data_IF_337754143384
#
_entry.id   IF_337754143384
#
_cell.length_a   1.000
_cell.length_b   1.000
_cell.length_c   1.000
_cell.angle_alpha   90.00
_cell.angle_beta   90.00
_cell.angle_gamma   90.00
#
_symmetry.space_group_name_H-M   'P 1'
#
loop_
_entity.id
_entity.type
_entity.pdbx_description
1 polymer ?
#
# COMPACT_ATOMS: atom_id res chain seq x y z
N UNK A 1 11.70 -3.29 6.39
CA UNK A 1 12.83 -3.13 5.92
C UNK A 1 12.60 -4.07 4.68
N UNK A 2 13.20 -3.65 3.24
CA UNK A 2 12.57 -4.13 1.63
C UNK A 2 12.85 -4.96 1.36
N UNK A 3 13.06 -6.07 2.00
CA UNK A 3 13.12 -7.38 2.00
C UNK A 3 11.81 -8.14 2.56
N UNK A 4 11.27 -7.70 3.72
CA UNK A 4 10.02 -7.78 4.72
C UNK A 4 9.10 -7.25 3.78
N UNK A 5 9.31 -6.41 3.32
CA UNK A 5 8.32 -5.64 2.73
C UNK A 5 7.71 -6.70 1.58
N UNK A 6 9.31 -6.97 0.37
CA UNK A 6 8.60 -8.15 -0.71
C UNK A 6 8.22 -9.28 -0.21
N UNK A 7 8.40 -10.01 0.88
CA UNK A 7 8.17 -10.95 1.38
C UNK A 7 6.63 -10.86 1.10
N UNK A 8 6.14 -9.69 1.98
CA UNK A 8 4.50 -9.48 2.58
C UNK A 8 3.28 -9.16 1.15
N UNK A 9 4.27 -8.57 0.16
CA UNK A 9 3.93 -7.65 -0.62
C UNK A 9 2.31 -6.80 -0.22
N UNK A 10 2.52 -6.85 0.78
CA UNK A 10 1.28 -5.56 0.82
C UNK A 10 1.32 -5.33 2.54
N UNK A 11 0.76 -3.80 2.90
CA UNK A 11 1.05 -3.64 4.32
C UNK A 11 -0.08 -2.47 4.28
N UNK A 12 -1.02 -2.58 5.42
CA UNK A 12 -1.78 -1.89 5.81
C UNK A 12 -1.16 -1.39 6.83
N UNK A 13 -1.62 -0.01 7.14
CA UNK A 13 -0.61 0.72 8.16
C UNK A 13 -1.45 2.39 8.44
N UNK A 14 -0.83 3.07 8.98
CA UNK A 14 -1.58 4.58 9.47
C UNK A 14 -0.48 5.18 9.77
N UNK A 15 -0.31 6.60 9.36
CA UNK A 15 0.77 7.30 9.78
C UNK A 15 0.37 8.80 9.36
N UNK A 16 0.23 10.08 10.87
CA UNK A 16 -0.33 11.04 10.94
C UNK A 16 -1.65 11.46 10.34
N UNK A 17 -2.65 10.37 10.75
CA UNK A 17 -3.79 10.08 10.37
C UNK A 17 -4.20 9.98 9.48
N UNK A 18 -3.22 9.51 8.07
CA UNK A 18 -3.27 8.73 6.82
C UNK A 18 -3.50 7.45 6.83
N UNK A 19 -4.29 7.35 6.09
CA UNK A 19 -4.36 5.26 6.36
C UNK A 19 -3.47 4.82 4.82
N UNK A 20 -2.73 4.11 5.24
CA UNK A 20 -1.66 3.82 4.01
C UNK A 20 -1.92 2.21 3.75
N UNK A 21 -2.07 2.45 2.10
CA UNK A 21 -1.50 0.64 1.53
C UNK A 21 -0.21 0.91 0.66
N UNK A 22 0.52 -0.29 1.21
CA UNK A 22 1.78 0.12 0.75
C UNK A 22 1.91 -1.17 -0.59
N UNK A 23 1.69 -1.06 -1.18
CA UNK A 23 1.77 -2.31 -2.61
C UNK A 23 3.57 -2.92 -3.22
N UNK A 24 3.54 -3.94 -3.37
CA UNK A 24 4.67 -3.89 -3.99
C UNK A 24 4.03 -4.35 -5.60
N UNK A 25 4.60 -4.28 -6.73
CA UNK A 25 3.81 -4.76 -7.91
C UNK A 25 4.37 -6.38 -7.80
N UNK A 26 3.88 -6.91 -8.83
CA UNK A 26 3.41 -8.81 -8.90
C UNK A 26 4.94 -9.14 -9.19
N UNK A 27 5.86 -8.39 -9.55
CA UNK A 27 7.63 -8.61 -9.68
C UNK A 27 8.07 -8.51 -8.86
N UNK A 28 7.91 -7.60 -7.54
CA UNK A 28 7.94 -7.28 -6.25
C UNK A 28 9.66 -6.44 -6.18
N UNK A 29 9.54 -5.78 -7.61
CA UNK A 29 10.67 -4.79 -8.00
C UNK A 29 10.41 -3.74 -7.20
N UNK A 30 9.02 -3.03 -7.44
CA UNK A 30 8.66 -1.71 -7.53
C UNK A 30 7.41 -1.59 -6.16
N UNK A 31 7.93 -0.40 -5.32
CA UNK A 31 6.74 -0.16 -4.00
C UNK A 31 5.73 1.24 -4.56
N UNK A 32 4.50 1.33 -4.23
CA UNK A 32 3.66 2.10 -4.42
C UNK A 32 2.91 2.12 -2.93
N UNK A 33 2.59 3.59 -2.55
CA UNK A 33 2.05 3.66 -1.09
C UNK A 33 0.76 4.73 -1.71
N UNK A 34 -0.49 4.37 -1.37
CA UNK A 34 -2.10 4.69 -1.66
C UNK A 34 -3.05 4.87 0.17
N UNK A 35 -3.34 6.27 -0.49
CA UNK A 35 -4.61 6.84 0.20
C UNK A 35 -5.51 5.35 0.28
N UNK A 36 -5.85 4.71 1.17
CA UNK A 36 -6.50 3.36 1.34
C UNK A 36 -8.12 3.61 2.21
N UNK A 37 -8.73 5.59 2.17
CA UNK A 37 -9.51 6.21 2.61
C UNK A 37 -10.00 5.93 1.71
N UNK A 38 -11.00 5.78 1.25
CA UNK A 38 -12.54 5.56 -0.19
C UNK A 38 -13.92 6.19 0.14
N UNK A 39 -14.13 7.01 -0.23
CA UNK A 39 -15.99 7.84 0.10
C UNK A 39 -15.55 8.03 1.50
N UNK A 40 -14.87 8.29 2.74
CA UNK A 40 -15.03 8.25 4.28
C UNK A 40 -14.64 7.60 4.77
N UNK A 41 -14.44 6.16 4.80
CA UNK A 41 -14.46 4.86 4.95
C UNK A 41 -12.57 4.64 4.30
N UNK A 42 -12.18 4.00 5.87
CA UNK A 42 -10.93 3.44 5.83
C UNK A 42 -10.39 1.90 5.39
N UNK A 43 -10.55 1.67 3.65
CA UNK A 43 -10.59 0.04 3.55
C UNK A 43 -9.09 -0.82 3.82
N UNK A 44 -9.46 -1.87 4.54
CA UNK A 44 -8.48 -3.11 5.12
C UNK A 44 -8.15 -3.68 4.17
N UNK A 45 -7.11 -4.04 3.38
CA UNK A 45 -6.22 -5.09 1.96
C UNK A 45 -6.01 -6.32 2.44
N UNK A 46 -6.38 -7.35 1.63
CA UNK A 46 -5.75 -8.68 1.96
C UNK A 46 -5.24 -8.82 0.31
N UNK A 47 -4.08 -9.85 0.47
CA UNK A 47 -3.90 -10.49 -0.47
C UNK A 47 -3.53 -11.93 -0.54
N UNK A 48 -4.16 -12.84 -1.50
CA UNK A 48 -4.83 -13.81 -1.52
C UNK A 48 -3.16 -15.07 -2.39
N UNK A 49 -3.14 -15.82 -2.13
CA UNK A 49 -1.95 -17.26 -2.75
C UNK A 49 -2.05 -16.38 -4.50
N UNK A 50 -3.12 -16.77 -5.01
CA UNK A 50 -2.81 -16.58 -6.52
C UNK A 50 -2.37 -15.01 -6.78
N UNK A 51 -2.39 -13.56 -5.99
CA UNK A 51 -1.60 -12.28 -5.91
C UNK A 51 -2.96 -11.53 -6.30
N UNK A 52 -4.06 -12.52 -6.20
CA UNK A 52 -5.23 -11.10 -6.07
C UNK A 52 -5.44 -9.91 -4.90
N UNK A 53 -5.62 -8.89 -5.02
CA UNK A 53 -5.97 -7.98 -3.51
C UNK A 53 -6.97 -7.54 -3.68
N UNK A 54 -8.10 -7.96 -2.12
CA UNK A 54 -9.30 -7.57 -1.65
C UNK A 54 -9.54 -6.61 -0.59
N UNK A 55 -10.62 -5.37 -1.11
CA UNK A 55 -10.60 -5.18 0.77
C UNK A 55 -11.91 -5.91 1.16
N UNK A 56 -11.63 -6.03 2.62
CA UNK A 56 -12.18 -6.70 3.41
C UNK A 56 -13.98 -6.05 3.46
N UNK A 57 -13.99 -5.34 3.83
CA UNK A 57 -15.22 -4.18 3.91
C UNK A 57 -16.22 -4.90 2.69
N UNK A 58 -15.87 -4.74 1.58
CA UNK A 58 -16.68 -5.13 0.25
C UNK A 58 -16.54 -6.58 -0.69
N UNK A 59 -15.25 -6.78 -0.35
CA UNK A 59 -14.64 -8.12 -1.00
C UNK A 59 -14.34 -7.54 -2.49
N UNK A 60 -14.29 -6.01 -2.71
CA UNK A 60 -13.85 -5.85 -4.11
C UNK A 60 -12.37 -6.18 -4.10
N UNK A 61 -12.14 -6.48 -5.84
CA UNK A 61 -10.65 -6.75 -5.88
C UNK A 61 -10.13 -5.55 -6.79
N UNK A 62 -8.67 -5.91 -6.31
CA UNK A 62 -7.69 -4.23 -6.80
C UNK A 62 -6.73 -4.74 -7.71
N UNK A 63 -6.26 -3.49 -8.78
CA UNK A 63 -5.14 -3.65 -9.33
C UNK A 63 -4.16 -3.29 -8.45
N UNK A 64 -2.70 -3.68 -8.80
CA UNK A 64 -1.10 -3.13 -7.65
C UNK A 64 -1.31 -1.67 -7.77
N UNK A 65 -1.96 -1.22 -9.02
CA UNK A 65 -2.17 0.43 -9.46
C UNK A 65 -3.38 1.37 -8.53
N UNK A 66 -3.80 0.56 -7.45
CA UNK A 66 -5.08 0.92 -6.44
C UNK A 66 -6.09 1.28 -7.17
N UNK A 67 -6.44 0.08 -8.62
CA UNK A 67 -7.43 0.56 -9.27
C UNK A 67 -8.56 -0.47 -8.67
N UNK A 68 -10.28 0.00 -8.47
CA UNK A 68 -11.11 -1.59 -8.11
C UNK A 68 -11.10 -2.07 -9.37
N UNK A 69 -11.17 -3.36 -9.52
CA UNK A 69 -11.27 -3.88 -11.68
C UNK A 69 -12.47 -4.69 -10.80
N UNK A 70 -12.98 -5.33 -9.92
CA UNK A 70 -14.64 -6.31 -9.92
C UNK A 70 -14.92 -5.97 -8.24
N UNK A 71 -16.17 -6.01 -8.74
CA UNK A 71 -16.85 -6.09 -7.17
C UNK A 71 -17.91 -4.82 -6.80
N UNK A 72 -18.30 -4.36 -5.82
CA UNK A 72 -19.08 -3.48 -5.52
C UNK A 72 -18.21 -2.33 -5.76
N UNK A 73 -17.19 -1.95 -5.65
CA UNK A 73 -16.06 -0.90 -5.55
C UNK A 73 -15.70 -0.54 -7.27
N UNK A 74 -16.02 -1.22 -8.20
CA UNK A 74 -15.62 -1.10 -9.51
C UNK A 74 -15.23 -0.25 -10.03
N UNK A 75 -14.11 0.52 -10.57
CA UNK A 75 -14.02 1.45 -11.47
C UNK A 75 -13.63 2.53 -10.52
N UNK A 76 -13.79 2.70 -9.22
CA UNK A 76 -12.86 3.23 -8.04
C UNK A 76 -11.43 3.21 -8.19
N UNK A 77 -10.70 3.92 -7.59
CA UNK A 77 -9.26 3.89 -7.35
C UNK A 77 -8.61 4.60 -5.92
N UNK A 78 -7.91 4.77 -5.93
CA UNK A 78 -7.23 5.13 -4.68
C UNK A 78 -6.62 5.94 -4.66
N UNK A 79 -6.29 7.40 -3.86
CA UNK A 79 -5.41 8.11 -4.39
C UNK A 79 -3.74 8.02 -4.05
N UNK A 80 -3.08 7.98 -4.87
CA UNK A 80 -1.57 7.80 -5.12
C UNK A 80 -0.78 8.45 -3.94
N UNK A 81 0.09 8.66 -3.23
CA UNK A 81 0.96 8.97 -2.24
C UNK A 81 2.19 8.87 -2.98
N UNK A 82 2.80 10.45 -3.30
CA UNK A 82 4.39 10.58 -3.26
C UNK A 82 4.72 9.46 -2.23
N UNK A 83 5.74 8.75 -3.09
CA UNK A 83 6.41 8.21 -2.21
C UNK A 83 7.78 7.67 -3.09
N UNK A 84 8.70 6.93 -2.22
CA UNK A 84 10.63 6.80 -3.37
C UNK A 84 11.12 5.89 -2.43
N UNK A 85 11.45 4.97 -3.59
CA UNK A 85 12.69 4.02 -3.35
C UNK A 85 13.85 3.92 -3.07
N UNK A 86 14.18 4.39 -1.95
CA UNK A 86 15.76 4.92 -1.65
C UNK A 86 16.55 4.63 -0.73
N UNK A 87 17.86 4.50 -0.49
CA UNK A 87 19.11 3.94 0.82
C UNK A 87 18.48 4.75 1.76
N UNK A 88 17.92 3.79 2.39
CA UNK A 88 17.89 4.46 4.30
C UNK A 88 18.79 5.64 4.52
N UNK A 89 20.22 5.07 4.60
CA UNK A 89 20.99 5.60 4.86
C UNK A 89 21.53 7.32 4.13
N UNK A 90 21.21 7.51 2.90
CA UNK A 90 21.44 9.05 2.26
C UNK A 90 19.99 9.75 2.94
N UNK A 91 18.86 8.86 2.90
CA UNK A 91 17.44 9.56 3.51
C UNK A 91 17.76 9.86 5.31
N UNK A 92 18.39 9.23 5.85
CA UNK A 92 17.99 9.67 7.04
C UNK A 92 19.32 11.00 7.42
N UNK A 93 20.21 10.93 6.57
CA UNK A 93 21.28 12.35 6.32
C UNK A 93 20.36 13.59 6.16
N UNK A 94 19.16 13.71 5.86
CA UNK A 94 18.37 14.68 5.40
C UNK A 94 17.27 14.69 6.38
N UNK A 95 16.76 14.28 6.60
CA UNK A 95 15.41 13.60 7.67
C UNK A 95 15.60 12.92 8.44
N UNK A 96 16.58 13.21 9.69
CA UNK A 96 16.76 12.78 10.87
C UNK A 96 15.81 12.43 11.90
N UNK A 97 14.64 13.19 11.82
CA UNK A 97 13.53 12.55 12.70
C UNK A 97 12.59 11.32 12.37
N UNK A 98 13.07 10.94 11.08
CA UNK A 98 12.53 9.53 10.19
C UNK A 98 11.78 8.75 11.39
N UNK A 99 10.84 8.13 11.46
CA UNK A 99 10.86 6.90 12.24
C UNK A 99 10.62 6.00 11.01
N UNK A 100 10.56 4.38 11.86
CA UNK A 100 10.65 3.24 11.02
C UNK A 100 9.19 2.43 10.79
N UNK A 101 8.43 2.15 9.93
CA UNK A 101 7.74 0.97 10.15
C UNK A 101 8.28 -0.15 10.68
N UNK A 102 7.60 -1.11 11.55
CA UNK A 102 8.36 -2.26 12.13
C UNK A 102 6.87 -3.22 11.79
N UNK A 103 7.82 -4.31 11.21
CA UNK A 103 6.75 -5.30 10.23
C UNK A 103 6.54 -6.38 11.75
#
# INVERSE_FOLDING_TARGET
>A
DWSQLKSRGLVNDSVAGTDLLVLTDPEQVTGAVYDRSLDGRSLSFERAEDGTITDTETGSSWDHFGRCTKGKLKGKALGLIQSYQQYVRGWITFHAQTTFYEF
#
